data_IF_671203828519
#
_entry.id   IF_671203828519
#
_cell.length_a   1.000
_cell.length_b   1.000
_cell.length_c   1.000
_cell.angle_alpha   90.00
_cell.angle_beta   90.00
_cell.angle_gamma   90.00
#
_symmetry.space_group_name_H-M   'P 1'
#
loop_
_entity.id
_entity.type
_entity.pdbx_description
1 polymer ?
#
# COMPACT_ATOMS: atom_id res chain seq x y z
N UNK A 1 76.84 -22.15 -39.11
CA UNK A 1 76.42 -21.17 -38.21
C UNK A 1 75.35 -21.07 -37.53
N UNK A 2 75.22 -21.10 -36.16
CA UNK A 2 74.36 -21.97 -35.07
C UNK A 2 73.36 -20.66 -34.92
N UNK A 3 71.90 -20.68 -35.19
CA UNK A 3 71.21 -20.09 -34.98
C UNK A 3 69.87 -21.09 -33.37
N UNK A 4 70.33 -20.15 -32.63
CA UNK A 4 69.33 -20.72 -31.33
C UNK A 4 68.09 -20.54 -31.12
N UNK A 5 67.18 -21.60 -31.04
CA UNK A 5 65.43 -21.38 -31.14
C UNK A 5 65.43 -21.22 -29.52
N UNK A 6 64.87 -19.83 -29.08
CA UNK A 6 65.03 -20.23 -27.54
C UNK A 6 63.21 -20.30 -27.39
N UNK A 7 63.05 -21.17 -26.67
CA UNK A 7 61.52 -21.88 -26.20
C UNK A 7 61.15 -20.68 -25.36
N UNK A 8 60.11 -19.47 -25.42
CA UNK A 8 59.14 -18.98 -24.67
C UNK A 8 57.76 -20.23 -24.09
N UNK A 9 58.32 -20.43 -22.52
CA UNK A 9 56.79 -21.17 -21.80
C UNK A 9 56.17 -19.91 -21.74
N UNK A 10 54.71 -19.59 -21.90
CA UNK A 10 53.49 -18.90 -21.25
C UNK A 10 52.91 -19.29 -20.36
N UNK A 11 53.21 -19.29 -19.60
CA UNK A 11 52.78 -19.49 -17.92
C UNK A 11 51.33 -18.69 -18.20
N UNK A 12 50.05 -19.64 -18.77
CA UNK A 12 48.81 -19.26 -18.42
C UNK A 12 48.43 -19.20 -17.12
N UNK A 13 48.18 -17.93 -16.01
CA UNK A 13 47.88 -17.43 -15.24
C UNK A 13 46.13 -17.76 -15.19
N UNK A 14 45.39 -18.60 -14.52
CA UNK A 14 44.30 -19.08 -14.26
C UNK A 14 43.63 -18.16 -13.52
N UNK A 15 43.08 -16.82 -13.57
CA UNK A 15 42.81 -16.08 -12.61
C UNK A 15 41.51 -16.49 -12.72
N UNK A 16 41.79 -17.31 -11.16
CA UNK A 16 39.86 -17.58 -10.72
C UNK A 16 39.48 -16.37 -10.16
N UNK A 17 38.23 -15.92 -10.74
CA UNK A 17 37.53 -15.08 -10.70
C UNK A 17 36.40 -15.69 -9.19
N UNK A 18 37.03 -15.21 -8.36
CA UNK A 18 36.85 -15.29 -7.18
C UNK A 18 35.22 -14.33 -7.05
N UNK A 19 34.09 -15.39 -7.41
CA UNK A 19 32.72 -14.27 -7.28
C UNK A 19 32.37 -13.84 -5.92
N UNK A 20 32.04 -12.51 -5.76
CA UNK A 20 32.05 -11.88 -4.08
C UNK A 20 31.07 -12.70 -3.58
N UNK A 21 31.06 -12.54 -2.08
CA UNK A 21 30.40 -13.80 -1.34
C UNK A 21 29.50 -13.51 -1.19
N UNK A 22 28.12 -14.20 -1.87
CA UNK A 22 26.74 -13.87 -1.31
C UNK A 22 26.18 -13.22 -0.17
N UNK A 23 26.46 -11.86 0.12
CA UNK A 23 25.98 -11.20 1.17
C UNK A 23 24.47 -12.30 1.68
N UNK A 24 24.90 -13.33 2.76
CA UNK A 24 23.52 -13.98 2.94
C UNK A 24 22.43 -12.85 3.92
N UNK A 25 21.35 -12.12 3.48
CA UNK A 25 20.54 -11.96 3.80
C UNK A 25 19.75 -12.42 5.31
N UNK A 26 19.83 -11.13 6.22
CA UNK A 26 19.36 -11.62 7.49
C UNK A 26 18.00 -12.15 7.52
N UNK A 27 17.30 -12.36 8.34
CA UNK A 27 15.82 -13.20 8.52
C UNK A 27 14.81 -11.88 8.87
N UNK A 28 15.06 -10.88 9.05
CA UNK A 28 14.25 -9.78 8.99
C UNK A 28 14.51 -8.99 7.27
N UNK A 29 15.41 -8.96 6.67
CA UNK A 29 15.50 -8.68 5.04
C UNK A 29 14.58 -9.25 4.50
N UNK A 30 14.94 -10.80 4.63
CA UNK A 30 14.03 -12.07 3.95
C UNK A 30 12.67 -12.09 4.29
N UNK A 31 12.45 -11.45 5.84
CA UNK A 31 10.90 -11.64 5.88
C UNK A 31 10.62 -10.26 5.10
N UNK A 32 11.28 -9.09 4.93
CA UNK A 32 10.66 -8.24 4.30
C UNK A 32 10.15 -8.21 2.73
N UNK A 33 11.72 -9.04 2.36
CA UNK A 33 11.87 -9.60 0.72
C UNK A 33 10.21 -10.67 0.42
N UNK A 34 9.80 -11.44 1.26
CA UNK A 34 8.56 -12.04 1.10
C UNK A 34 7.40 -11.54 1.15
N UNK A 35 7.34 -10.54 2.16
CA UNK A 35 5.99 -9.44 2.12
C UNK A 35 5.95 -8.73 0.84
N UNK A 36 6.75 -8.16 -0.15
CA UNK A 36 6.87 -7.53 -0.93
C UNK A 36 6.55 -8.18 -1.82
N UNK A 37 7.04 -9.13 -2.31
CA UNK A 37 7.13 -10.29 -3.32
C UNK A 37 5.06 -10.94 -2.94
N UNK A 38 4.71 -11.60 -2.27
CA UNK A 38 3.00 -11.80 -1.73
C UNK A 38 2.66 -10.80 -1.97
N UNK A 39 2.80 -8.65 -1.16
CA UNK A 39 1.81 -8.43 -1.95
C UNK A 39 1.72 -7.80 -3.28
N UNK A 40 2.60 -8.33 -4.01
CA UNK A 40 2.09 -7.97 -5.50
C UNK A 40 1.55 -9.08 -6.49
N UNK A 41 1.82 -10.50 -5.49
CA UNK A 41 1.07 -11.48 -5.85
C UNK A 41 -0.15 -11.65 -6.09
N UNK A 42 -0.56 -11.01 -4.55
CA UNK A 42 -1.94 -10.59 -4.07
C UNK A 42 -2.66 -9.53 -4.94
N UNK A 43 -2.10 -8.73 -5.18
CA UNK A 43 -2.37 -7.39 -6.02
C UNK A 43 -2.20 -7.95 -7.45
N UNK A 44 -2.54 -8.77 -7.93
CA UNK A 44 -2.25 -8.91 -9.73
C UNK A 44 -3.56 -10.04 -9.47
N UNK A 45 -3.13 -11.33 -8.85
CA UNK A 45 -4.25 -12.57 -8.55
C UNK A 45 -5.22 -12.81 -7.88
N UNK A 46 -5.31 -12.14 -6.60
CA UNK A 46 -5.93 -12.05 -5.42
C UNK A 46 -5.37 -13.02 -4.27
N UNK A 47 -6.11 -13.26 -3.27
CA UNK A 47 -5.71 -14.39 -2.44
C UNK A 47 -5.75 -16.28 -3.04
N UNK A 48 -7.19 -15.98 -3.18
CA UNK A 48 -7.60 -17.47 -3.56
C UNK A 48 -6.53 -18.00 -4.86
N UNK A 49 -6.17 -17.34 -5.64
CA UNK A 49 -5.77 -17.78 -6.81
C UNK A 49 -3.58 -17.97 -6.52
N UNK A 50 -3.39 -17.28 -5.96
CA UNK A 50 -1.57 -17.02 -5.18
C UNK A 50 -1.22 -18.41 -4.49
N UNK A 51 -0.05 -19.25 -4.52
CA UNK A 51 0.05 -20.17 -3.65
C UNK A 51 1.69 -19.51 -3.32
N UNK A 52 1.53 -20.43 -2.05
CA UNK A 52 3.40 -20.06 -0.89
C UNK A 52 4.42 -20.71 -1.85
N UNK A 53 4.03 -21.88 -2.53
CA UNK A 53 5.12 -22.17 -3.89
C UNK A 53 5.63 -20.92 -4.58
N UNK A 54 4.26 -20.11 -4.87
CA UNK A 54 5.17 -19.32 -5.84
C UNK A 54 5.99 -18.58 -5.63
N UNK A 55 5.29 -17.70 -4.27
CA UNK A 55 6.11 -16.79 -3.28
C UNK A 55 7.31 -17.12 -3.11
N UNK A 56 7.35 -18.57 -2.16
CA UNK A 56 8.88 -19.05 -2.47
C UNK A 56 9.91 -19.41 -3.65
N UNK A 57 9.38 -19.48 -4.45
CA UNK A 57 9.87 -19.40 -5.99
C UNK A 57 10.09 -17.94 -6.25
N UNK A 58 9.23 -17.02 -6.44
CA UNK A 58 9.91 -15.45 -6.74
C UNK A 58 10.80 -15.19 -5.52
N UNK A 59 10.69 -15.69 -4.48
CA UNK A 59 11.76 -14.85 -3.46
C UNK A 59 13.34 -16.21 -3.83
N UNK A 60 13.11 -16.78 -4.51
CA UNK A 60 14.20 -17.83 -4.76
C UNK A 60 14.80 -18.76 -3.16
N UNK A 61 13.92 -18.70 -2.38
CA UNK A 61 13.73 -19.58 -1.39
C UNK A 61 13.05 -21.04 -1.10
N UNK A 62 12.98 -21.99 -0.39
CA UNK A 62 11.85 -23.07 -0.17
C UNK A 62 10.94 -22.50 0.54
N UNK A 63 9.94 -23.37 0.52
CA UNK A 63 8.56 -23.12 1.02
C UNK A 63 8.60 -23.37 2.27
N UNK A 64 9.29 -23.77 3.26
CA UNK A 64 9.46 -24.52 4.50
C UNK A 64 10.18 -22.71 4.92
N UNK A 65 10.93 -22.18 4.42
CA UNK A 65 11.09 -20.61 4.71
C UNK A 65 9.90 -19.66 4.87
N UNK A 66 8.77 -19.48 4.01
CA UNK A 66 7.84 -19.23 4.20
C UNK A 66 6.87 -19.51 4.74
N UNK A 67 6.57 -20.60 5.87
CA UNK A 67 6.25 -21.37 6.77
C UNK A 67 6.56 -20.50 8.03
N UNK A 68 7.97 -20.99 8.03
CA UNK A 68 9.04 -20.23 9.10
C UNK A 68 8.43 -19.38 9.65
N UNK A 69 7.91 -18.05 8.24
CA UNK A 69 7.93 -16.59 8.64
C UNK A 69 6.31 -16.54 9.36
N UNK A 70 5.43 -17.32 8.51
CA UNK A 70 4.45 -16.68 8.41
C UNK A 70 3.73 -17.57 8.72
N UNK A 71 3.77 -19.28 9.13
CA UNK A 71 2.85 -19.96 9.11
C UNK A 71 1.84 -20.37 8.23
N UNK A 72 1.98 -20.04 6.77
CA UNK A 72 1.58 -20.53 5.98
C UNK A 72 0.73 -18.99 5.37
N UNK A 73 -0.26 -19.40 3.95
CA UNK A 73 -0.94 -18.26 3.12
C UNK A 73 -1.48 -17.44 3.92
N UNK A 74 -2.23 -17.78 4.52
CA UNK A 74 -3.32 -16.95 5.72
C UNK A 74 -2.39 -15.97 6.46
N UNK A 75 -1.61 -16.49 6.84
CA UNK A 75 -0.75 -15.70 8.13
C UNK A 75 0.09 -14.63 6.76
N UNK A 76 0.19 -15.19 6.42
CA UNK A 76 1.53 -14.03 5.29
C UNK A 76 0.32 -13.10 4.92
N UNK A 77 -0.69 -13.34 3.78
CA UNK A 77 -1.69 -12.80 3.38
C UNK A 77 -2.13 -11.26 4.81
N UNK A 78 -2.63 -11.64 6.19
CA UNK A 78 -2.58 -11.06 7.00
C UNK A 78 -1.58 -9.89 7.69
N UNK A 79 -0.32 -10.22 7.64
CA UNK A 79 0.68 -9.69 7.84
C UNK A 79 1.10 -8.36 6.45
N UNK A 80 0.74 -8.72 5.19
CA UNK A 80 0.83 -8.16 3.76
C UNK A 80 -0.43 -6.89 4.19
N UNK A 81 -1.35 -7.50 4.74
CA UNK A 81 -3.01 -6.87 4.59
C UNK A 81 -2.16 -5.64 5.79
N UNK A 82 -2.32 -6.30 6.85
CA UNK A 82 -1.85 -5.45 8.09
C UNK A 82 -0.72 -4.12 7.86
N UNK A 83 0.41 -4.40 6.94
CA UNK A 83 1.59 -3.15 6.98
C UNK A 83 0.65 -2.06 5.81
N UNK A 84 -0.12 -3.04 5.04
CA UNK A 84 -0.52 -1.65 3.67
C UNK A 84 -1.47 -0.74 4.58
N UNK A 85 -2.34 -1.70 5.32
CA UNK A 85 -3.59 -0.63 6.24
C UNK A 85 -2.68 0.24 7.37
N UNK A 86 -1.62 -0.20 8.21
CA UNK A 86 -1.00 0.65 8.46
C UNK A 86 -0.26 1.88 7.52
N UNK A 87 0.35 1.38 6.75
CA UNK A 87 0.95 2.64 6.13
C UNK A 87 -0.04 3.66 5.29
N UNK A 88 -0.96 3.20 4.95
CA UNK A 88 -2.32 3.81 4.31
C UNK A 88 -2.88 5.15 5.68
N UNK A 89 -3.08 4.49 6.78
CA UNK A 89 -3.18 5.38 7.99
C UNK A 89 -2.13 6.26 8.46
N UNK A 90 -0.87 5.78 8.53
CA UNK A 90 0.33 6.71 8.98
C UNK A 90 0.36 7.75 8.10
N UNK A 91 0.41 7.67 6.75
CA UNK A 91 0.45 8.57 5.92
C UNK A 91 -0.90 9.48 5.94
N UNK A 92 -2.37 8.95 6.41
CA UNK A 92 -3.32 9.92 6.65
C UNK A 92 -2.60 10.68 8.09
N UNK A 93 -2.11 10.43 9.68
CA UNK A 93 -2.65 10.52 10.58
C UNK A 93 -1.27 11.31 10.30
N UNK A 94 -0.26 11.55 10.12
CA UNK A 94 1.11 12.01 9.81
C UNK A 94 0.85 13.51 9.00
N UNK A 95 -0.59 13.15 8.08
CA UNK A 95 -0.68 14.68 7.06
C UNK A 95 -1.47 15.59 7.98
N UNK A 96 -2.46 15.15 9.43
CA UNK A 96 -3.39 16.01 10.14
C UNK A 96 -3.03 16.90 10.81
N UNK A 97 -1.73 17.97 10.42
CA UNK A 97 -1.22 18.50 11.64
C UNK A 97 -1.85 20.25 11.93
N UNK A 98 -2.79 20.81 10.93
CA UNK A 98 -3.55 21.51 10.45
C UNK A 98 -4.79 21.30 11.55
N UNK A 99 -5.19 22.69 11.76
CA UNK A 99 -6.13 22.62 12.96
C UNK A 99 -7.50 23.28 11.87
N UNK A 100 -7.75 23.21 10.98
CA UNK A 100 -8.46 24.44 9.88
C UNK A 100 -9.65 23.21 9.55
N UNK A 101 -10.78 22.93 9.44
CA UNK A 101 -11.36 21.88 8.50
C UNK A 101 -10.86 21.55 7.04
N UNK A 102 -11.39 22.71 6.48
CA UNK A 102 -10.62 22.82 4.73
C UNK A 102 -9.41 22.65 4.41
N UNK A 103 -8.50 22.82 4.67
CA UNK A 103 -6.89 22.52 4.62
C UNK A 103 -7.28 20.66 5.38
N UNK A 104 -7.49 20.50 6.18
CA UNK A 104 -7.48 19.43 6.53
C UNK A 104 -8.28 18.36 5.80
N UNK A 105 -9.39 18.56 5.28
CA UNK A 105 -9.78 17.53 4.37
C UNK A 105 -8.76 17.62 2.98
N UNK A 106 -8.36 18.84 2.49
CA UNK A 106 -7.62 18.51 1.74
C UNK A 106 -6.17 17.70 1.63
N UNK A 107 -5.56 18.05 2.63
CA UNK A 107 -4.19 17.06 3.39
C UNK A 107 -4.95 15.52 3.31
N UNK A 108 -5.97 15.11 4.32
CA UNK A 108 -6.32 13.90 3.91
C UNK A 108 -6.72 13.31 2.44
N UNK A 109 -7.18 13.72 1.66
CA UNK A 109 -7.55 13.65 -0.10
C UNK A 109 -6.22 13.22 -0.10
N UNK A 110 -5.30 14.46 -0.32
CA UNK A 110 -4.07 13.59 -0.85
C UNK A 110 -2.63 13.04 -0.49
N UNK A 111 -2.82 12.86 0.76
CA UNK A 111 -2.74 11.90 1.47
C UNK A 111 -2.85 10.39 1.45
N UNK A 112 -4.10 10.11 0.91
CA UNK A 112 -4.98 9.11 0.30
C UNK A 112 -4.42 8.59 -1.06
N UNK A 113 -4.52 10.07 -2.04
CA UNK A 113 -4.30 9.88 -3.22
C UNK A 113 -2.77 9.40 -3.53
N UNK A 114 -1.68 10.10 -2.90
CA UNK A 114 -0.45 9.68 -2.64
C UNK A 114 -0.18 8.63 -2.06
N UNK A 115 -0.78 7.93 -1.41
CA UNK A 115 -0.57 6.14 -1.08
C UNK A 115 -1.21 5.15 -2.15
N UNK A 116 -2.42 5.68 -3.10
CA UNK A 116 -2.75 5.15 -4.17
C UNK A 116 -1.58 5.21 -5.20
N UNK A 117 -0.98 6.32 -5.51
CA UNK A 117 0.29 6.23 -6.38
C UNK A 117 1.57 5.45 -5.98
N UNK A 118 1.73 6.09 -5.06
CA UNK A 118 3.00 5.13 -4.18
C UNK A 118 2.83 3.67 -4.12
N UNK A 119 1.84 3.59 -3.83
CA UNK A 119 1.54 2.21 -3.48
C UNK A 119 0.16 1.41 -4.06
N UNK A 120 0.61 1.32 -5.07
CA UNK A 120 -0.57 0.85 -6.33
C UNK A 120 -1.20 -0.77 -6.13
N UNK A 121 -0.04 -1.83 -5.68
CA UNK A 121 -0.30 -2.68 -5.51
C UNK A 121 -1.22 -3.20 -3.93
N UNK A 122 -0.65 -2.34 -3.10
CA UNK A 122 -1.24 -1.96 -1.69
C UNK A 122 -2.44 -1.74 -1.73
N UNK A 123 -2.85 -0.58 -2.20
CA UNK A 123 -4.71 0.01 -2.49
C UNK A 123 -5.16 -1.37 -3.19
N UNK A 124 -4.72 -1.66 -4.47
CA UNK A 124 -5.71 -2.93 -5.01
C UNK A 124 -5.78 -4.30 -4.26
N UNK A 125 -4.77 -4.41 -3.92
CA UNK A 125 -5.28 -5.55 -2.30
C UNK A 125 -5.83 -5.19 -1.49
N UNK A 126 -5.78 -4.31 -0.46
CA UNK A 126 -6.94 -3.39 0.56
C UNK A 126 -8.68 -3.40 -0.23
N UNK A 127 -8.85 -2.81 -1.75
CA UNK A 127 -10.28 -3.01 -1.97
C UNK A 127 -10.44 -4.48 -1.98
N UNK A 128 -10.01 -5.00 -1.98
CA UNK A 128 -10.25 -6.78 -2.50
C UNK A 128 -10.53 -7.36 -0.89
N UNK A 129 -11.91 -7.86 -0.73
CA UNK A 129 -12.58 -8.57 0.40
C UNK A 129 -11.63 -10.02 0.32
N UNK A 130 -11.37 -10.66 1.13
CA UNK A 130 -10.69 -11.96 1.39
C UNK A 130 -11.10 -12.23 3.00
N UNK A 131 -11.76 -13.74 2.57
CA UNK A 131 -11.65 -14.18 4.40
C UNK A 131 -10.45 -14.12 5.15
N UNK A 132 -9.45 -14.10 4.79
CA UNK A 132 -8.14 -13.94 5.72
C UNK A 132 -8.06 -12.46 6.05
N UNK A 133 -8.80 -11.37 5.23
CA UNK A 133 -8.72 -9.75 5.56
C UNK A 133 -9.78 -9.60 7.19
N UNK A 134 -10.46 -10.54 7.51
CA UNK A 134 -11.58 -10.29 8.15
C UNK A 134 -11.23 -10.19 9.61
N UNK A 135 -9.62 -10.79 10.12
CA UNK A 135 -8.90 -10.89 11.25
C UNK A 135 -8.32 -9.84 11.08
N UNK A 136 -7.95 -9.05 10.43
CA UNK A 136 -6.76 -8.11 9.99
C UNK A 136 -7.68 -6.71 9.99
N UNK A 137 -8.41 -6.63 9.90
CA UNK A 137 -9.47 -5.23 9.19
C UNK A 137 -9.27 -5.23 7.99
N UNK A 138 -10.20 -4.74 7.23
CA UNK A 138 -10.51 -4.32 5.93
C UNK A 138 -10.47 -3.15 5.31
N UNK A 139 -10.49 -2.65 4.08
CA UNK A 139 -10.30 -1.36 3.56
C UNK A 139 -11.91 -1.28 3.96
N UNK A 140 -13.29 -2.26 3.98
CA UNK A 140 -14.59 -1.47 4.21
C UNK A 140 -14.59 -1.48 5.78
N UNK A 141 -13.61 -1.43 6.79
CA UNK A 141 -13.76 -1.53 8.37
C UNK A 141 -13.11 0.06 8.15
N UNK A 142 -12.05 0.22 7.27
CA UNK A 142 -11.59 1.52 7.42
C UNK A 142 -12.58 2.63 6.68
N UNK A 143 -13.45 2.25 6.17
CA UNK A 143 -14.08 3.06 5.54
C UNK A 143 -15.26 3.81 6.75
N UNK A 144 -15.91 2.61 7.29
CA UNK A 144 -16.70 2.47 8.43
C UNK A 144 -16.10 3.18 9.37
N UNK A 145 -15.07 3.10 10.42
CA UNK A 145 -14.20 3.98 11.13
C UNK A 145 -14.08 5.73 10.30
N UNK A 146 -13.94 5.84 9.41
CA UNK A 146 -13.79 7.22 9.15
C UNK A 146 -15.28 7.84 8.95
N UNK A 147 -16.01 6.94 8.46
CA UNK A 147 -17.74 7.39 8.60
C UNK A 147 -18.22 7.68 10.10
N UNK A 148 -17.78 6.78 11.10
CA UNK A 148 -17.82 6.88 12.11
C UNK A 148 -17.64 8.21 12.82
N UNK A 149 -16.06 8.66 12.33
CA UNK A 149 -15.66 9.89 13.08
C UNK A 149 -16.32 11.02 12.49
N UNK A 150 -15.79 11.12 11.09
CA UNK A 150 -16.58 12.23 10.12
C UNK A 150 -18.22 12.47 10.95
N UNK A 151 -18.95 11.32 10.77
CA UNK A 151 -20.39 11.95 11.56
C UNK A 151 -20.30 12.47 13.07
N UNK A 152 -19.50 11.74 14.12
CA UNK A 152 -18.87 12.41 15.33
C UNK A 152 -18.64 13.91 15.45
N UNK A 153 -17.68 14.57 14.35
CA UNK A 153 -17.36 15.46 14.10
C UNK A 153 -18.41 16.39 13.36
N UNK A 154 -19.40 16.51 12.46
CA UNK A 154 -20.41 16.64 11.92
C UNK A 154 -21.33 16.91 13.00
N UNK A 155 -22.27 15.92 13.55
CA UNK A 155 -23.01 16.10 14.74
C UNK A 155 -22.56 16.96 15.71
N UNK A 156 -21.44 17.27 15.87
CA UNK A 156 -21.12 18.46 17.04
C UNK A 156 -20.68 20.02 15.99
N UNK A 157 -20.52 20.31 15.23
CA UNK A 157 -20.53 21.30 14.10
C UNK A 157 -22.24 21.74 14.09
N UNK A 158 -23.16 20.22 13.79
CA UNK A 158 -24.42 21.27 13.35
C UNK A 158 -25.61 21.13 14.33
N UNK A 159 -25.01 21.09 15.83
CA UNK A 159 -25.45 21.32 16.94
C UNK A 159 -24.94 23.04 17.65
N UNK A 160 -24.21 23.09 16.98
CA UNK A 160 -23.24 24.62 17.44
C UNK A 160 -23.60 25.15 16.65
N UNK A 161 -24.18 25.13 15.35
CA UNK A 161 -24.64 26.12 13.81
C UNK A 161 -26.38 25.68 14.21
N UNK A 162 -27.25 25.39 15.05
CA UNK A 162 -28.55 24.88 14.97
C UNK A 162 -29.00 24.10 13.91
N UNK A 163 -28.08 23.14 12.91
CA UNK A 163 -28.92 22.23 12.14
C UNK A 163 -29.18 20.94 13.06
N UNK A 164 -29.77 20.07 12.51
CA UNK A 164 -30.05 18.52 12.93
C UNK A 164 -28.65 17.57 12.80
N UNK A 165 -28.06 17.45 13.74
CA UNK A 165 -27.31 16.23 14.13
C UNK A 165 -27.76 15.30 13.74
N UNK A 166 -28.73 14.82 13.72
CA UNK A 166 -29.44 13.49 12.77
C UNK A 166 -28.99 13.15 11.28
N UNK A 167 -28.91 14.38 10.97
CA UNK A 167 -28.48 14.32 9.41
C UNK A 167 -26.45 14.11 9.30
N UNK A 168 -25.60 14.45 10.41
CA UNK A 168 -24.63 14.15 10.38
C UNK A 168 -24.07 12.67 9.90
N UNK A 169 -24.87 11.21 10.04
CA UNK A 169 -24.29 10.56 9.19
C UNK A 169 -24.50 10.54 7.46
N UNK A 170 -25.51 10.65 7.55
CA UNK A 170 -25.87 10.86 5.71
C UNK A 170 -24.61 11.88 5.08
N UNK A 171 -24.26 12.68 5.90
CA UNK A 171 -23.46 13.89 4.80
C UNK A 171 -21.89 13.04 5.55
N UNK A 172 -21.23 12.03 6.49
CA UNK A 172 -20.36 11.09 6.96
C UNK A 172 -20.46 10.59 5.37
N UNK A 173 -21.64 9.72 5.17
CA UNK A 173 -21.39 8.41 4.36
C UNK A 173 -21.03 9.52 2.86
N UNK A 174 -21.86 10.65 2.65
CA UNK A 174 -21.38 11.19 1.11
C UNK A 174 -20.05 11.72 1.31
N UNK A 175 -19.37 12.06 1.96
CA UNK A 175 -18.07 13.07 1.77
C UNK A 175 -17.12 11.46 1.64
N UNK A 176 -17.22 10.71 2.59
CA UNK A 176 -15.91 9.79 3.25
C UNK A 176 -16.12 8.41 1.57
N UNK A 177 -17.76 8.10 1.19
CA UNK A 177 -17.72 7.42 -0.28
C UNK A 177 -17.22 8.40 -1.22
N UNK A 178 -17.73 9.74 -1.50
CA UNK A 178 -17.15 10.04 -2.84
C UNK A 178 -15.86 10.44 -3.12
N UNK A 179 -14.60 10.12 -1.66
CA UNK A 179 -13.09 10.61 -2.07
C UNK A 179 -12.95 8.82 -2.04
N UNK A 180 -13.69 7.95 -1.26
CA UNK A 180 -13.05 6.78 -1.42
C UNK A 180 -13.33 6.09 -2.86
N UNK A 181 -14.35 6.55 -3.53
CA UNK A 181 -14.99 6.24 -4.88
C UNK A 181 -14.21 6.42 -6.00
N UNK A 182 -13.58 8.15 -5.74
CA UNK A 182 -12.81 8.96 -6.57
C UNK A 182 -11.49 8.21 -6.34
N UNK A 183 -10.76 8.24 -5.40
CA UNK A 183 -9.66 7.40 -4.93
C UNK A 183 -9.24 5.99 -5.88
N UNK A 184 -10.43 5.31 -6.01
CA UNK A 184 -10.60 4.08 -6.63
C UNK A 184 -10.54 4.29 -8.37
N UNK A 185 -11.10 5.00 -8.90
CA UNK A 185 -11.39 5.34 -9.90
C UNK A 185 -9.84 5.99 -10.50
N UNK A 186 -9.15 6.59 -9.60
CA UNK A 186 -7.74 7.27 -10.47
C UNK A 186 -6.64 6.24 -10.04
N UNK A 187 -7.05 5.03 -9.53
CA UNK A 187 -6.11 4.18 -9.14
C UNK A 187 -5.71 3.55 -10.50
N UNK A 188 -6.59 3.19 -11.79
CA UNK A 188 -6.32 3.35 -12.97
C UNK A 188 -6.25 4.52 -13.92
N UNK A 189 -6.77 5.69 -13.84
CA UNK A 189 -6.90 6.49 -14.70
C UNK A 189 -6.20 7.34 -14.80
N UNK A 190 -5.22 7.82 -13.44
CA UNK A 190 -4.12 8.72 -13.06
C UNK A 190 -3.45 9.80 -13.39
N UNK A 191 -5.08 10.45 -14.23
CA UNK A 191 -4.97 11.64 -14.59
C UNK A 191 -6.56 12.15 -14.19
N UNK A 192 -7.12 13.19 -14.17
CA UNK A 192 -5.68 14.88 -13.92
C UNK A 192 -5.11 14.33 -12.34
N UNK A 193 -3.75 14.92 -12.74
CA UNK A 193 -2.53 14.76 -11.14
C UNK A 193 -3.61 14.97 -9.95
N UNK A 194 -3.20 14.23 -9.34
CA UNK A 194 -3.82 14.37 -7.51
C UNK A 194 -4.11 15.61 -6.91
N UNK A 195 -3.09 16.58 -6.91
CA UNK A 195 -3.18 17.94 -6.60
C UNK A 195 -4.56 18.44 -7.14
N UNK A 196 -5.20 18.34 -8.97
CA UNK A 196 -5.86 18.40 -8.82
C UNK A 196 -7.42 17.84 -8.39
N UNK A 197 -7.45 16.39 -8.81
CA UNK A 197 -8.97 15.86 -7.92
C UNK A 197 -8.87 16.03 -6.69
N UNK A 198 -8.03 16.14 -5.88
CA UNK A 198 -8.16 16.60 -4.70
C UNK A 198 -8.64 17.89 -4.18
N UNK A 199 -7.91 18.87 -4.86
CA UNK A 199 -8.65 20.42 -4.86
C UNK A 199 -10.19 20.17 -5.38
N UNK A 200 -10.74 19.56 -6.78
CA UNK A 200 -12.20 19.54 -7.17
C UNK A 200 -12.98 18.90 -6.40
N UNK A 201 -11.88 17.73 -5.38
CA UNK A 201 -13.15 17.30 -4.17
C UNK A 201 -13.33 17.63 -3.12
N UNK A 202 -12.88 18.79 -2.86
CA UNK A 202 -12.58 19.15 -1.51
C UNK A 202 -13.51 20.46 -2.10
N UNK A 203 -13.20 20.90 -3.10
CA UNK A 203 -14.31 21.99 -3.53
C UNK A 203 -15.86 21.57 -3.79
N UNK A 204 -15.89 20.60 -4.12
CA UNK A 204 -17.12 19.80 -4.40
C UNK A 204 -17.89 19.57 -2.89
N UNK A 205 -17.02 18.73 -2.08
CA UNK A 205 -17.50 18.69 -0.55
C UNK A 205 -18.04 19.76 0.18
N UNK A 206 -17.88 20.98 -0.14
CA UNK A 206 -17.62 22.25 0.19
C UNK A 206 -18.54 23.41 -0.40
N UNK A 207 -18.76 23.18 -1.38
CA UNK A 207 -18.90 24.09 -2.47
C UNK A 207 -20.38 23.23 -3.18
N UNK A 208 -20.44 22.02 -3.09
CA UNK A 208 -21.23 21.63 -4.37
C UNK A 208 -20.86 21.53 -5.30
N UNK A 209 -22.03 21.96 -6.27
CA UNK A 209 -22.30 22.13 -7.61
C UNK A 209 -22.00 22.62 -8.51
N UNK A 210 -22.66 23.98 -7.17
CA UNK A 210 -23.16 25.67 -7.34
C UNK A 210 -21.54 26.45 -7.28
N UNK A 211 -21.49 26.57 -8.81
CA UNK A 211 -20.64 27.78 -9.11
C UNK A 211 -21.43 28.70 -10.29
#
# INVERSE_FOLDING_TARGET
MVVHLGTLIAVAASESQQRPPRVRMTGSERRHQLINIARTLFAERGYESTSVEEVAQRAGVSKPVVYEHFGGKEGLYAVVVDREMSALLDGITSSLTNNRYRPRVETVVLALLTYVEERTDGFRLLLRDSPAAISSGTYSSLINDAVSQVSSILAGDFSRRGLDPDLAPLYAQALVGSVSMAAQWWLDVREPKKEVVAAHLVNLCWNGLTH
#
